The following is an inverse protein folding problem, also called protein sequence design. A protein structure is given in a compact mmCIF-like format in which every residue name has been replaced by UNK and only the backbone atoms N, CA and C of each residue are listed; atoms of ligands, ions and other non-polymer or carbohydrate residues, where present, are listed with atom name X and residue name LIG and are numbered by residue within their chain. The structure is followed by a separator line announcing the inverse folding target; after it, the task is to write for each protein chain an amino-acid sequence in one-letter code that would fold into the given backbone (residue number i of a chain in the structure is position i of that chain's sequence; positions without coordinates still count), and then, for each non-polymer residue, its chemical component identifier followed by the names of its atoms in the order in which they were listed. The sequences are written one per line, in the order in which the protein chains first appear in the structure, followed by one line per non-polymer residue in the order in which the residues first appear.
data_IF_616098906733
#
_entry.id   IF_616098906733
#
_cell.length_a   1.000
_cell.length_b   1.000
_cell.length_c   1.000
_cell.angle_alpha   90.00
_cell.angle_beta   90.00
_cell.angle_gamma   90.00
#
_symmetry.space_group_name_H-M   'P 1'
#
loop_
_entity.id
_entity.type
_entity.pdbx_description
1 polymer ?
#
# COMPACT_ATOMS: atom_id res chain seq x y z
N UNK A 1 -20.45 9.47 -13.16
CA UNK A 1 -20.55 9.00 -12.42
C UNK A 1 -18.98 7.52 -12.14
N UNK A 2 -18.20 7.65 -11.32
CA UNK A 2 -17.57 5.88 -11.07
C UNK A 2 -18.93 5.90 -10.25
N UNK A 3 -18.96 3.97 -10.89
CA UNK A 3 -19.07 2.99 -9.89
C UNK A 3 -18.34 1.88 -10.40
N UNK A 4 -18.23 1.79 -9.35
CA UNK A 4 -17.03 0.42 -8.66
C UNK A 4 -18.11 -0.93 -9.52
N UNK A 5 -17.40 -2.04 -9.64
CA UNK A 5 -18.34 -3.00 -9.52
C UNK A 5 -17.26 -4.90 -9.87
N UNK A 6 -18.02 -5.27 -8.60
CA UNK A 6 -17.41 -6.37 -8.10
C UNK A 6 -18.11 -7.62 -8.39
N UNK A 7 -17.04 -8.79 -8.57
CA UNK A 7 -17.62 -10.05 -8.76
C UNK A 7 -18.82 -10.44 -7.39
N UNK A 8 -19.82 -11.18 -8.28
CA UNK A 8 -20.14 -11.69 -7.05
C UNK A 8 -19.52 -12.83 -6.71
N UNK A 9 -18.30 -12.48 -5.02
CA UNK A 9 -18.13 -13.91 -4.58
C UNK A 9 -18.70 -13.46 -2.81
N UNK A 10 -18.84 -14.76 -2.05
CA UNK A 10 -18.96 -14.55 -1.18
C UNK A 10 -17.80 -15.11 -0.40
N UNK A 11 -17.40 -14.70 0.47
CA UNK A 11 -16.12 -15.07 1.57
C UNK A 11 -16.84 -16.02 2.28
N UNK A 12 -18.11 -16.09 2.94
CA UNK A 12 -18.51 -16.84 4.09
C UNK A 12 -18.84 -18.38 3.52
N UNK A 13 -18.80 -18.55 1.83
CA UNK A 13 -19.39 -19.64 1.84
C UNK A 13 -17.57 -20.75 1.87
N UNK A 14 -16.80 -19.76 2.28
CA UNK A 14 -15.23 -20.66 1.91
C UNK A 14 -14.81 -20.55 3.71
N UNK A 15 -15.13 -19.55 4.18
CA UNK A 15 -14.81 -19.61 5.25
C UNK A 15 -15.82 -18.60 6.42
N UNK A 16 -16.97 -19.46 7.03
CA UNK A 16 -18.44 -19.01 8.00
C UNK A 16 -17.94 -18.10 8.97
N UNK A 17 -16.42 -18.16 9.41
CA UNK A 17 -16.62 -17.54 10.77
C UNK A 17 -15.54 -16.41 10.70
N UNK A 18 -15.50 -15.94 9.27
CA UNK A 18 -15.11 -14.51 8.75
C UNK A 18 -15.87 -13.74 9.41
N UNK A 19 -15.18 -12.39 10.22
CA UNK A 19 -15.64 -11.11 10.82
C UNK A 19 -16.40 -10.40 9.70
N UNK A 20 -15.63 -10.01 8.14
CA UNK A 20 -15.98 -9.63 7.73
C UNK A 20 -15.94 -10.02 5.85
N UNK A 21 -16.38 -9.36 5.29
CA UNK A 21 -15.83 -9.74 4.12
C UNK A 21 -14.38 -9.24 3.38
N UNK A 22 -13.23 -9.96 2.96
CA UNK A 22 -11.93 -9.52 2.34
C UNK A 22 -11.69 -9.63 1.03
N UNK A 23 -12.99 -10.33 0.48
CA UNK A 23 -12.77 -9.92 -1.04
C UNK A 23 -13.02 -8.62 -1.78
N UNK A 24 -13.53 -7.78 -1.15
CA UNK A 24 -14.18 -5.89 -1.62
C UNK A 24 -13.47 -5.30 -0.45
N UNK A 25 -12.36 -5.41 -0.98
CA UNK A 25 -11.02 -4.42 0.13
C UNK A 25 -11.14 -2.71 -0.93
N UNK A 26 -11.06 -2.70 -2.02
CA UNK A 26 -10.97 -1.83 -2.90
C UNK A 26 -12.21 -0.87 -3.11
N UNK A 27 -12.05 0.25 -3.79
CA UNK A 27 -10.96 0.75 -4.62
C UNK A 27 -10.09 1.84 -3.61
N UNK A 28 -8.73 1.37 -4.47
CA UNK A 28 -7.98 2.90 -3.58
C UNK A 28 -7.96 4.20 -4.28
N UNK A 29 -7.95 5.24 -3.78
CA UNK A 29 -7.84 6.63 -4.62
C UNK A 29 -6.00 7.29 -4.09
N UNK A 30 -5.89 8.51 -4.77
CA UNK A 30 -4.81 9.17 -4.80
C UNK A 30 -5.11 10.22 -5.45
N UNK A 31 -3.91 11.25 -5.05
CA UNK A 31 -4.51 13.29 -5.12
C UNK A 31 -3.13 13.78 -5.88
N UNK A 32 -2.88 13.42 -6.76
CA UNK A 32 -1.74 14.40 -7.60
C UNK A 32 -1.71 14.52 -8.88
N UNK A 33 -0.53 15.60 -9.45
CA UNK A 33 -0.73 15.96 -10.52
C UNK A 33 0.23 15.18 -11.78
N UNK A 34 -0.69 14.13 -12.05
CA UNK A 34 -0.20 12.97 -13.40
C UNK A 34 0.45 13.09 -14.03
N UNK A 35 -0.28 14.41 -14.88
CA UNK A 35 0.44 14.88 -16.70
C UNK A 35 1.59 15.80 -16.16
N UNK A 36 1.60 15.83 -14.89
CA UNK A 36 2.92 17.71 -15.05
C UNK A 36 2.17 19.18 -15.43
N UNK A 37 0.53 19.25 -15.26
CA UNK A 37 0.31 19.87 -15.79
C UNK A 37 -0.23 21.07 -15.00
N UNK A 38 0.34 21.06 -13.59
CA UNK A 38 0.39 22.25 -12.61
C UNK A 38 -1.39 21.85 -11.65
N UNK A 39 -2.43 21.18 -12.11
CA UNK A 39 -3.23 20.96 -11.28
C UNK A 39 -3.01 19.63 -10.73
N UNK A 40 -3.71 19.17 -9.31
CA UNK A 40 -4.23 17.97 -8.91
C UNK A 40 -5.43 17.11 -9.30
N UNK A 41 -4.79 15.90 -9.99
CA UNK A 41 -5.85 14.48 -10.82
C UNK A 41 -6.17 14.06 -9.24
N UNK A 42 -7.37 13.15 -9.86
CA UNK A 42 -7.89 12.19 -9.04
C UNK A 42 -7.46 10.83 -9.48
N UNK A 43 -6.71 9.58 -9.05
CA UNK A 43 -6.81 8.68 -9.66
C UNK A 43 -7.95 7.68 -8.72
N UNK A 44 -8.52 6.78 -9.46
CA UNK A 44 -9.45 5.61 -8.56
C UNK A 44 -8.69 4.46 -9.40
N UNK A 45 -8.19 3.61 -8.47
CA UNK A 45 -7.58 2.25 -8.63
C UNK A 45 -8.92 1.65 -9.51
N UNK A 46 -8.97 0.21 -9.64
CA UNK A 46 -9.14 -0.38 -10.48
C UNK A 46 -10.03 -2.08 -9.70
N UNK A 47 -11.23 -2.51 -9.39
CA UNK A 47 -11.78 -3.48 -8.86
C UNK A 47 -11.81 -5.09 -10.00
N UNK A 48 -12.50 -5.69 -9.13
CA UNK A 48 -13.29 -6.53 -10.43
C UNK A 48 -13.73 -6.38 -11.17
N UNK A 49 -13.74 -6.46 -12.53
CA UNK A 49 -14.53 -6.18 -13.56
C UNK A 49 -14.58 -4.24 -13.49
N UNK A 50 -13.99 -3.82 -13.11
CA UNK A 50 -13.73 -2.08 -13.18
C UNK A 50 -12.07 -1.79 -13.46
N UNK A 51 -12.07 -0.67 -14.53
CA UNK A 51 -10.80 -0.73 -15.11
C UNK A 51 -10.12 0.96 -14.04
N UNK A 52 -9.28 0.79 -14.11
CA UNK A 52 -8.39 2.49 -13.55
C UNK A 52 -8.83 3.44 -14.25
N UNK A 53 -9.19 4.51 -13.25
CA UNK A 53 -9.77 5.77 -14.11
C UNK A 53 -9.02 6.85 -13.85
N UNK A 54 -8.76 7.72 -14.27
CA UNK A 54 -8.17 9.24 -13.88
C UNK A 54 -9.52 10.38 -14.29
N UNK A 55 -9.52 11.34 -13.33
CA UNK A 55 -10.19 12.81 -13.10
C UNK A 55 -9.23 13.36 -13.51
N UNK A 56 -8.81 14.31 -14.98
CA UNK A 56 -7.92 15.51 -14.50
C UNK A 56 -8.59 16.68 -14.51
N UNK A 57 -7.90 17.36 -13.43
CA UNK A 57 -8.55 18.94 -12.85
C UNK A 57 -7.62 19.38 -14.42
N UNK A 58 -8.69 20.44 -14.45
CA UNK A 58 -8.13 21.54 -15.38
C UNK A 58 -8.37 22.91 -15.11
N UNK A 59 -7.90 24.02 -15.26
CA UNK A 59 -7.81 25.49 -15.00
C UNK A 59 -9.40 26.22 -14.69
N UNK A 60 -9.93 25.67 -14.56
CA UNK A 60 -11.53 26.15 -14.39
C UNK A 60 -12.42 25.31 -13.43
N UNK A 61 -11.00 24.20 -12.11
CA UNK A 61 -11.72 23.77 -11.29
C UNK A 61 -12.86 22.33 -12.36
N UNK A 62 -12.52 22.44 -13.90
CA UNK A 62 -13.25 20.79 -13.90
C UNK A 62 -12.99 19.71 -14.14
N UNK A 63 -13.13 18.97 -13.60
CA UNK A 63 -12.37 17.11 -14.21
C UNK A 63 -13.28 16.31 -15.23
N UNK A 64 -11.97 15.90 -16.25
CA UNK A 64 -12.17 15.18 -17.27
C UNK A 64 -11.86 13.53 -17.03
N UNK A 65 -12.95 12.64 -16.99
CA UNK A 65 -12.59 11.05 -16.91
C UNK A 65 -11.87 10.79 -18.18
N UNK A 66 -10.82 9.97 -17.88
CA UNK A 66 -10.24 9.02 -18.53
C UNK A 66 -9.87 7.75 -17.68
N UNK A 67 -10.54 6.67 -18.87
CA UNK A 67 -10.40 4.97 -18.39
C UNK A 67 -8.91 4.67 -18.74
N UNK A 68 -8.04 3.71 -18.03
CA UNK A 68 -6.64 3.98 -18.59
C UNK A 68 -6.48 2.67 -19.14
N UNK A 69 -7.65 1.73 -19.09
CA UNK A 69 -7.23 0.30 -20.25
C UNK A 69 -6.14 -0.02 -19.67
N UNK A 70 -5.82 -0.22 -18.34
CA UNK A 70 -4.64 -0.56 -18.19
C UNK A 70 -4.48 -2.60 -18.30
N UNK A 71 -5.64 -3.38 -18.23
CA UNK A 71 -6.31 -4.09 -18.01
C UNK A 71 -6.22 -4.88 -18.82
N UNK A 72 -6.25 -6.07 -19.83
CA UNK A 72 -7.15 -6.46 -20.63
C UNK A 72 -7.99 -7.56 -20.17
N UNK A 73 -8.88 -8.29 -20.70
CA UNK A 73 -9.84 -8.90 -20.15
C UNK A 73 -9.80 -10.41 -19.36
N UNK A 74 -8.82 -10.45 -18.90
CA UNK A 74 -8.32 -11.30 -18.34
C UNK A 74 -8.17 -11.10 -17.06
N UNK A 75 -7.25 -10.15 -17.12
CA UNK A 75 -6.59 -9.44 -15.95
C UNK A 75 -7.93 -8.93 -14.87
N UNK A 76 -9.20 -8.40 -15.75
CA UNK A 76 -10.73 -7.49 -15.11
C UNK A 76 -11.31 -8.67 -13.88
N UNK A 77 -10.58 -9.43 -13.22
CA UNK A 77 -10.67 -10.27 -12.24
C UNK A 77 -9.91 -9.68 -11.10
N UNK A 78 -8.73 -9.11 -11.08
CA UNK A 78 -7.68 -8.39 -10.54
C UNK A 78 -8.58 -7.64 -9.34
N UNK A 79 -8.33 -7.49 -7.85
CA UNK A 79 -8.54 -6.51 -7.30
C UNK A 79 -7.42 -5.79 -6.74
N UNK A 80 -7.47 -4.38 -7.11
CA UNK A 80 -6.38 -3.14 -6.61
C UNK A 80 -6.84 -2.92 -4.78
N UNK A 81 -6.06 -3.38 -4.14
CA UNK A 81 -6.12 -2.85 -2.74
C UNK A 81 -5.71 -1.50 -2.17
N UNK A 82 -4.11 -1.15 -2.91
CA UNK A 82 -3.63 0.10 -2.52
C UNK A 82 -2.63 0.52 -3.62
N UNK A 83 -2.16 1.42 -3.87
CA UNK A 83 -1.55 2.31 -4.89
C UNK A 83 -0.67 3.18 -4.10
N UNK A 84 0.40 3.23 -4.50
CA UNK A 84 1.16 4.37 -4.15
C UNK A 84 1.84 4.96 -5.86
N UNK A 85 2.03 6.27 -6.05
CA UNK A 85 2.50 7.34 -6.92
C UNK A 85 4.13 7.74 -6.63
N UNK A 86 5.12 7.51 -7.35
CA UNK A 86 6.32 7.71 -6.74
C UNK A 86 7.45 7.92 -8.04
N UNK A 87 8.42 8.76 -8.17
CA UNK A 87 9.09 8.53 -9.14
C UNK A 87 10.80 7.67 -9.26
N UNK A 88 10.21 6.24 -9.96
CA UNK A 88 11.20 5.21 -9.58
C UNK A 88 12.72 5.32 -9.85
N UNK A 89 12.89 5.87 -10.94
CA UNK A 89 14.16 5.95 -11.60
C UNK A 89 14.59 7.51 -11.38
N UNK A 90 14.17 8.50 -11.09
CA UNK A 90 14.55 9.70 -10.71
C UNK A 90 14.52 10.78 -12.15
N UNK A 91 13.57 10.45 -12.93
CA UNK A 91 12.97 11.04 -14.22
C UNK A 91 12.32 12.01 -14.08
N UNK A 92 11.67 12.61 -13.06
CA UNK A 92 10.79 13.64 -12.51
C UNK A 92 8.88 13.34 -13.12
N UNK A 93 8.47 12.31 -13.24
CA UNK A 93 7.43 12.01 -13.62
C UNK A 93 7.28 11.03 -12.47
N UNK A 94 6.05 10.65 -12.12
CA UNK A 94 5.59 9.68 -11.36
C UNK A 94 4.72 8.52 -11.52
N UNK A 95 5.98 7.01 -11.25
CA UNK A 95 5.14 6.19 -11.85
C UNK A 95 3.86 5.52 -10.31
N UNK A 96 3.09 4.12 -11.29
CA UNK A 96 2.19 3.81 -10.28
C UNK A 96 2.59 2.32 -9.85
N UNK A 97 2.48 2.23 -8.51
CA UNK A 97 3.06 0.74 -8.14
C UNK A 97 1.53 0.42 -7.52
N UNK A 98 1.10 -0.41 -7.81
CA UNK A 98 -0.39 -1.14 -7.08
C UNK A 98 0.06 -2.70 -6.78
N UNK A 99 -0.63 -2.55 -5.48
CA UNK A 99 -1.18 -3.98 -4.71
C UNK A 99 -2.03 -4.24 -5.05
N UNK A 100 -2.03 -5.61 -5.07
CA UNK A 100 -3.20 -6.69 -5.40
C UNK A 100 -3.84 -7.25 -4.19
N UNK A 101 -4.70 -7.54 -3.84
CA UNK A 101 -5.57 -8.20 -3.20
C UNK A 101 -6.49 -8.40 -3.35
N UNK A 102 -7.11 -9.85 -2.22
CA UNK A 102 -8.49 -10.55 -2.09
C UNK A 102 -8.68 -11.42 -1.67
N UNK A 103 -9.51 -12.30 -1.60
CA UNK A 103 -10.04 -13.89 -0.67
C UNK A 103 -10.56 -14.59 -1.81
N UNK A 104 -10.48 -14.11 -3.62
CA UNK A 104 -11.00 -15.06 -4.45
C UNK A 104 -10.63 -15.96 -4.81
N UNK A 105 -9.23 -15.96 -4.74
CA UNK A 105 -8.17 -16.98 -5.32
C UNK A 105 -7.26 -17.67 -4.35
N UNK A 106 -7.20 -18.93 -4.85
CA UNK A 106 -6.20 -19.64 -4.13
C UNK A 106 -4.70 -18.62 -3.36
N UNK A 107 -3.61 -19.32 -2.32
CA UNK A 107 -2.87 -18.48 -2.33
C UNK A 107 -2.07 -18.36 -2.90
N UNK A 108 -1.18 -17.95 -3.54
CA UNK A 108 -0.14 -17.93 -4.65
C UNK A 108 -0.32 -17.13 -5.86
N UNK A 109 -1.58 -17.16 -5.90
CA UNK A 109 -2.52 -17.07 -7.44
C UNK A 109 -1.85 -15.60 -7.76
N UNK A 110 -1.55 -16.27 -9.28
CA UNK A 110 -1.20 -14.96 -10.71
C UNK A 110 -1.72 -13.29 -10.43
N UNK A 111 -2.94 -13.78 -9.64
CA UNK A 111 -4.01 -12.59 -9.32
C UNK A 111 -3.53 -11.86 -8.15
N UNK A 112 -3.08 -12.29 -7.59
CA UNK A 112 -1.94 -11.28 -6.18
C UNK A 112 -0.37 -10.60 -6.34
N UNK A 113 -0.47 -10.72 -8.01
CA UNK A 113 1.05 -10.25 -8.53
C UNK A 113 0.85 -8.35 -8.60
N UNK A 114 1.65 -7.96 -8.02
CA UNK A 114 1.63 -6.59 -7.72
C UNK A 114 2.04 -6.17 -9.06
N UNK A 115 1.97 -4.53 -10.15
CA UNK A 115 2.45 -4.39 -11.05
C UNK A 115 2.79 -3.30 -10.32
N UNK A 116 4.39 -2.85 -11.76
CA UNK A 116 4.63 -1.50 -11.65
C UNK A 116 4.50 -0.93 -12.94
N UNK A 117 3.93 0.32 -12.95
CA UNK A 117 3.53 1.19 -14.54
C UNK A 117 4.22 2.51 -14.37
N UNK A 118 5.05 2.67 -15.59
CA UNK A 118 6.15 3.89 -15.89
C UNK A 118 5.06 4.77 -16.63
N UNK A 119 5.38 5.88 -16.10
CA UNK A 119 4.54 6.93 -16.37
C UNK A 119 5.31 7.74 -17.54
N UNK A 120 5.06 8.08 -18.60
CA UNK A 120 6.07 9.36 -19.27
C UNK A 120 5.94 11.11 -18.97
N UNK A 121 5.30 11.54 -18.22
CA UNK A 121 5.47 12.94 -17.61
C UNK A 121 3.58 13.06 -18.22
N UNK A 122 2.92 12.28 -19.14
CA UNK A 122 2.02 12.69 -20.16
C UNK A 122 0.62 11.84 -19.44
N UNK A 123 0.85 11.00 -18.23
CA UNK A 123 -0.32 10.10 -17.97
C UNK A 123 -0.39 8.97 -18.81
N UNK A 124 0.55 8.75 -19.92
CA UNK A 124 0.47 7.79 -20.80
C UNK A 124 1.26 6.24 -19.62
N UNK A 125 0.90 5.05 -19.30
CA UNK A 125 1.73 4.05 -18.66
C UNK A 125 2.20 3.12 -18.91
N UNK A 126 3.35 2.84 -19.22
CA UNK A 126 3.50 1.42 -19.85
C UNK A 126 4.18 0.37 -18.66
N UNK A 127 3.61 -0.69 -18.92
CA UNK A 127 3.82 -1.90 -17.72
C UNK A 127 5.41 -2.26 -17.57
N UNK A 128 5.71 -1.99 -16.50
CA UNK A 128 7.15 -2.74 -16.14
C UNK A 128 7.16 -3.71 -16.50
N UNK A 129 8.30 -4.37 -17.18
CA UNK A 129 8.78 -5.64 -17.40
C UNK A 129 9.25 -6.45 -16.79
N UNK A 130 10.03 -6.33 -16.19
CA UNK A 130 11.01 -6.95 -14.73
C UNK A 130 10.42 -7.60 -13.95
N UNK A 131 11.52 -8.02 -13.32
CA UNK A 131 10.68 -9.13 -12.24
C UNK A 131 10.72 -8.09 -10.45
N UNK A 132 9.48 -7.69 -9.74
CA UNK A 132 9.67 -7.45 -8.53
C UNK A 132 9.94 -8.84 -7.70
N UNK A 133 10.82 -8.64 -7.31
CA UNK A 133 11.74 -9.57 -6.12
C UNK A 133 10.69 -9.97 -4.89
N UNK A 134 9.35 -10.41 -5.27
CA UNK A 134 7.96 -10.73 -4.15
C UNK A 134 7.42 -11.25 -4.71
N UNK A 135 7.12 -12.64 -4.02
CA UNK A 135 5.73 -13.72 -4.14
C UNK A 135 4.51 -12.95 -4.23
N UNK A 136 3.67 -13.71 -4.75
CA UNK A 136 2.24 -13.08 -5.42
C UNK A 136 1.47 -13.53 -3.78
N UNK A 137 1.34 -12.51 -2.64
CA UNK A 137 0.55 -12.57 -1.74
C UNK A 137 -0.48 -11.53 -1.98
N UNK A 138 -1.20 -11.82 -1.06
CA UNK A 138 -2.24 -10.92 -1.12
C UNK A 138 -2.25 -9.48 0.25
N UNK A 139 -1.89 -8.37 -0.61
CA UNK A 139 -1.43 -6.96 0.04
C UNK A 139 -2.99 -6.15 0.22
N UNK A 140 -2.23 -5.45 1.03
CA UNK A 140 -3.53 -4.30 1.58
C UNK A 140 -3.25 -2.68 1.75
N UNK A 141 -1.86 -2.77 1.64
CA UNK A 141 -1.41 -1.46 1.69
C UNK A 141 -0.01 -1.45 1.25
N UNK A 142 0.60 -0.11 0.99
CA UNK A 142 1.62 0.73 0.31
C UNK A 142 2.14 1.68 0.35
N UNK A 143 3.73 1.92 1.09
CA UNK A 143 3.40 3.25 1.46
C UNK A 143 5.25 3.61 1.41
N UNK A 144 5.87 4.49 0.34
CA UNK A 144 6.90 4.54 0.31
C UNK A 144 7.50 5.52 0.84
N UNK A 145 9.09 5.91 1.27
CA UNK A 145 9.60 6.56 1.92
C UNK A 145 11.54 5.93 1.53
N UNK A 146 12.12 7.21 1.88
CA UNK A 146 13.63 6.93 1.72
C UNK A 146 14.11 6.50 2.93
N UNK A 147 14.18 5.06 3.08
CA UNK A 147 14.33 4.94 4.93
C UNK A 147 15.68 4.92 5.06
N UNK A 148 16.68 4.51 4.11
CA UNK A 148 18.22 4.55 4.28
C UNK A 148 19.02 5.52 3.77
N UNK A 149 18.27 7.05 3.40
CA UNK A 149 18.38 8.31 2.92
C UNK A 149 19.79 8.09 1.70
N UNK A 150 19.13 7.47 0.83
CA UNK A 150 20.54 6.81 -0.45
C UNK A 150 19.71 7.58 -1.45
N UNK A 151 18.32 8.76 -1.16
CA UNK A 151 17.38 9.57 -1.91
C UNK A 151 16.83 8.81 -2.73
N UNK A 152 16.64 7.74 -2.76
CA UNK A 152 15.57 6.90 -3.67
C UNK A 152 14.18 6.63 -2.65
N UNK A 153 13.16 6.61 -3.37
CA UNK A 153 11.78 5.96 -2.68
C UNK A 153 11.75 4.50 -2.82
N UNK A 154 11.89 3.74 -1.44
CA UNK A 154 11.84 2.63 -0.89
C UNK A 154 10.19 2.17 -0.73
N UNK A 155 9.69 0.78 -0.66
CA UNK A 155 8.46 0.85 -0.80
C UNK A 155 8.20 -0.29 0.66
N UNK A 156 7.39 -0.01 1.42
CA UNK A 156 6.86 -0.94 2.31
C UNK A 156 5.50 -1.37 2.15
N UNK A 157 5.26 -3.01 1.47
CA UNK A 157 3.77 -3.43 1.27
C UNK A 157 3.75 -4.59 2.22
N UNK A 158 1.99 -4.15 2.47
CA UNK A 158 1.86 -4.78 3.64
C UNK A 158 0.95 -6.00 3.32
N UNK A 159 1.50 -7.38 3.82
CA UNK A 159 0.53 -8.62 3.14
C UNK A 159 -0.83 -8.26 4.66
N UNK A 160 -2.07 -8.75 3.34
CA UNK A 160 -3.22 -8.82 4.35
C UNK A 160 -3.73 -10.53 5.06
N UNK A 161 -4.56 -10.55 4.56
CA UNK A 161 -5.40 -12.00 4.95
C UNK A 161 -4.54 -13.23 4.28
N UNK A 162 -4.14 -14.12 4.50
CA UNK A 162 -3.81 -15.62 3.42
C UNK A 162 -4.74 -16.14 3.18
N UNK A 163 -5.58 -15.95 2.03
CA UNK A 163 -6.72 -16.24 1.10
C UNK A 163 -6.93 -17.96 2.23
N UNK A 164 -8.26 -18.03 2.04
CA UNK A 164 -8.87 -18.91 3.25
C UNK A 164 -8.37 -19.62 4.09
N UNK A 165 -7.58 -18.82 5.18
CA UNK A 165 -6.93 -19.33 6.20
C UNK A 165 -7.22 -17.92 7.39
N UNK A 166 -7.87 -16.91 7.44
CA UNK A 166 -8.23 -16.11 8.49
C UNK A 166 -8.21 -16.67 10.02
N UNK A 167 -7.17 -16.39 11.14
CA UNK A 167 -6.79 -15.19 10.90
C UNK A 167 -5.33 -15.02 10.61
N UNK A 168 -4.67 -15.92 9.72
CA UNK A 168 -3.48 -15.86 9.29
C UNK A 168 -2.96 -15.16 8.10
N UNK A 169 -2.27 -14.15 8.14
CA UNK A 169 -1.21 -13.00 7.55
C UNK A 169 -0.95 -13.50 6.39
N UNK A 170 -0.61 -12.83 5.56
CA UNK A 170 0.14 -12.92 3.98
C UNK A 170 1.11 -12.59 4.16
N UNK A 171 2.39 -12.33 3.57
CA UNK A 171 3.86 -11.96 3.67
C UNK A 171 3.58 -10.79 3.33
N UNK A 172 4.28 -9.34 3.87
CA UNK A 172 4.78 -8.40 3.89
C UNK A 172 5.95 -8.02 3.56
N UNK A 173 6.25 -7.04 2.83
CA UNK A 173 7.67 -6.62 2.15
C UNK A 173 8.30 -5.45 2.40
N UNK A 174 9.99 -5.40 2.36
CA UNK A 174 10.44 -4.43 2.02
C UNK A 174 11.31 -4.13 1.11
N UNK A 175 10.79 -3.33 -0.17
CA UNK A 175 11.45 -3.27 -1.28
C UNK A 175 12.57 -1.92 -1.31
N UNK A 176 13.79 -2.07 -1.27
CA UNK A 176 14.62 -1.46 -1.55
C UNK A 176 14.62 -0.69 -3.14
N UNK A 177 14.15 0.56 -3.48
CA UNK A 177 14.71 0.95 -4.77
C UNK A 177 16.43 1.12 -4.81
N UNK A 178 16.89 0.63 -6.05
CA UNK A 178 17.70 0.44 -6.23
C UNK A 178 18.69 1.12 -8.05
N UNK A 179 16.97 2.00 -8.16
CA UNK A 179 16.61 2.01 -9.65
C UNK A 179 17.44 3.51 -10.07
N UNK A 180 18.19 3.08 -11.38
CA UNK A 180 18.86 4.60 -12.14
C UNK A 180 17.71 4.82 -13.31
N UNK A 181 18.39 6.14 -13.79
CA UNK A 181 17.01 6.12 -15.16
C UNK A 181 17.32 5.58 -15.99
N UNK A 182 17.97 4.47 -16.03
CA UNK A 182 18.89 3.55 -16.98
C UNK A 182 18.33 2.42 -16.96
N UNK A 183 17.79 2.04 -15.36
CA UNK A 183 17.79 0.33 -15.28
C UNK A 183 16.63 0.18 -13.84
N UNK A 184 15.39 0.09 -13.84
CA UNK A 184 14.47 -0.37 -12.70
C UNK A 184 15.22 -1.45 -11.73
N UNK A 185 15.81 -1.39 -10.57
CA UNK A 185 15.91 -2.47 -9.67
C UNK A 185 15.46 -2.12 -8.78
N UNK A 186 14.94 -3.34 -7.75
CA UNK A 186 13.96 -3.83 -6.62
C UNK A 186 14.72 -4.43 -5.69
N UNK A 187 15.33 -4.55 -4.79
CA UNK A 187 15.58 -5.22 -3.64
C UNK A 187 14.51 -5.60 -2.41
N UNK A 188 14.62 -7.06 -2.25
CA UNK A 188 14.11 -7.44 -1.11
C UNK A 188 14.86 -7.74 0.34
N UNK A 189 14.06 -6.55 0.92
CA UNK A 189 15.07 -6.26 2.20
C UNK A 189 14.62 -6.74 3.41
N UNK A 190 12.95 -7.65 3.21
CA UNK A 190 11.87 -7.46 4.54
C UNK A 190 13.03 -8.20 6.05
N UNK A 191 14.21 -8.67 5.63
CA UNK A 191 15.41 -9.24 6.63
C UNK A 191 15.71 -8.30 7.72
N UNK A 192 15.35 -6.84 7.01
CA UNK A 192 15.50 -5.46 7.93
C UNK A 192 14.62 -5.10 8.86
N UNK A 193 13.63 -5.91 8.54
CA UNK A 193 12.22 -5.49 10.05
C UNK A 193 12.04 -6.57 10.19
N UNK A 194 11.95 -8.39 9.40
CA UNK A 194 11.34 -9.33 9.92
C UNK A 194 12.30 -10.15 10.09
N UNK A 195 12.82 -10.61 12.02
CA UNK A 195 13.16 -11.33 11.99
C UNK A 195 12.99 -12.92 12.41
N UNK A 196 12.18 -12.88 13.16
CA UNK A 196 11.36 -14.41 13.69
C UNK A 196 9.88 -14.51 13.35
N UNK A 197 9.21 -12.94 13.32
CA UNK A 197 7.61 -13.48 13.39
C UNK A 197 6.99 -12.85 12.14
N UNK A 198 5.80 -13.32 12.28
CA UNK A 198 4.53 -12.10 11.30
C UNK A 198 4.47 -10.95 11.60
N UNK A 199 4.28 -10.06 10.92
CA UNK A 199 3.86 -8.76 11.17
C UNK A 199 1.90 -8.55 11.21
N UNK A 200 1.80 -9.69 11.11
CA UNK A 200 0.03 -9.73 10.99
C UNK A 200 -1.22 -9.76 9.81
N UNK A 201 -1.88 -9.43 9.82
CA UNK A 201 -3.13 -8.80 8.63
C UNK A 201 -2.77 -7.12 8.76
N UNK A 202 -1.87 -6.70 8.13
CA UNK A 202 -1.21 -5.21 8.02
C UNK A 202 -2.21 -4.53 7.11
N UNK A 203 -3.05 -3.68 7.93
CA UNK A 203 -4.28 -2.61 7.97
C UNK A 203 -3.54 -1.70 7.31
N UNK A 204 -2.38 -0.56 7.96
CA UNK A 204 -1.83 0.98 7.50
C UNK A 204 -0.88 0.67 7.99
N UNK A 205 -0.10 1.74 7.53
CA UNK A 205 1.46 1.63 8.18
C UNK A 205 1.76 3.74 8.06
N UNK A 206 2.65 4.14 8.71
CA UNK A 206 3.04 5.61 8.20
C UNK A 206 4.88 5.39 8.46
N UNK A 207 5.24 5.97 7.65
CA UNK A 207 7.13 6.53 7.98
C UNK A 207 6.72 7.59 7.88
N UNK A 208 7.87 8.00 9.57
CA UNK A 208 8.14 9.12 10.39
C UNK A 208 8.72 9.05 11.15
N UNK A 209 9.27 10.05 11.85
CA UNK A 209 10.41 10.32 12.62
C UNK A 209 9.73 10.63 14.05
N UNK A 210 9.62 9.44 14.66
CA UNK A 210 8.57 9.40 16.20
C UNK A 210 9.32 9.99 17.37
N UNK A 211 11.11 9.70 16.82
CA UNK A 211 11.92 9.98 17.87
C UNK A 211 13.22 11.29 18.07
N UNK A 212 12.65 12.41 17.18
CA UNK A 212 13.37 13.48 16.42
C UNK A 212 14.58 13.02 15.83
N UNK A 213 15.41 11.82 15.21
CA UNK A 213 16.83 11.47 15.13
C UNK A 213 16.95 11.94 13.57
N UNK A 214 15.86 12.68 12.88
CA UNK A 214 16.27 12.74 11.58
C UNK A 214 16.42 11.51 10.83
N UNK A 215 15.88 9.85 10.92
CA UNK A 215 15.79 8.99 10.45
C UNK A 215 14.24 8.52 10.44
N UNK A 216 13.63 8.07 9.65
CA UNK A 216 12.32 7.75 8.95
C UNK A 216 12.25 6.64 9.80
N UNK A 217 11.67 6.61 10.91
CA UNK A 217 11.20 5.38 11.54
C UNK A 217 10.11 4.94 10.76
N UNK A 218 9.00 3.51 11.07
CA UNK A 218 7.92 3.21 10.61
C UNK A 218 6.79 2.51 11.87
N UNK A 219 5.49 2.89 11.74
CA UNK A 219 4.66 2.14 12.46
C UNK A 219 3.60 1.61 11.66
N UNK A 220 3.47 0.34 11.83
CA UNK A 220 2.87 -0.80 11.53
C UNK A 220 1.16 -1.05 12.32
N UNK A 221 0.59 -0.78 11.88
CA UNK A 221 -1.08 -1.21 12.35
C UNK A 221 -1.86 -2.70 11.22
N UNK A 222 -1.64 -3.82 12.58
CA UNK A 222 -2.21 -4.58 11.83
C UNK A 222 -3.93 -5.14 13.02
N UNK A 223 -4.14 -6.12 12.18
CA UNK A 223 -5.72 -6.60 12.97
C UNK A 223 -5.19 -7.40 13.82
N UNK A 224 -6.08 -7.33 15.28
CA UNK A 224 -5.94 -7.91 16.18
C UNK A 224 -4.43 -8.30 16.82
N UNK A 225 -3.69 -6.90 16.44
CA UNK A 225 -2.11 -7.19 17.11
C UNK A 225 -2.36 -5.61 17.85
N UNK A 226 -1.30 -5.61 18.44
CA UNK A 226 -0.74 -4.07 19.47
C UNK A 226 -0.08 -3.58 18.14
N UNK A 227 0.19 -1.94 18.56
CA UNK A 227 0.43 -1.17 17.59
C UNK A 227 1.90 -1.21 17.43
N UNK A 228 2.82 -1.17 16.01
CA UNK A 228 4.36 -2.10 16.21
C UNK A 228 5.19 -0.69 15.63
N UNK A 229 6.14 -0.52 16.71
CA UNK A 229 7.09 0.73 16.27
C UNK A 229 8.26 0.12 15.73
N UNK A 230 8.57 0.56 14.82
CA UNK A 230 10.35 0.13 14.19
C UNK A 230 10.99 1.15 14.43
N UNK A 231 12.12 1.59 15.51
CA UNK A 231 12.92 2.63 15.06
C UNK A 231 13.79 2.34 14.16
N UNK A 232 14.45 3.21 13.16
CA UNK A 232 15.18 3.14 12.37
C UNK A 232 16.84 3.73 12.84
N UNK A 233 17.57 2.16 12.92
CA UNK A 233 19.09 2.59 13.17
C UNK A 233 19.79 2.79 11.72
N UNK A 234 20.20 3.69 11.12
CA UNK A 234 20.72 3.37 9.29
C UNK A 234 20.15 2.59 9.03
N UNK A 235 18.88 2.42 8.56
CA UNK A 235 18.10 1.72 7.15
C UNK A 235 18.46 0.26 7.81
N UNK A 236 18.17 -0.23 8.94
CA UNK A 236 17.98 -1.12 10.03
C UNK A 236 16.57 -1.22 10.79
N UNK A 237 15.37 -1.71 10.70
CA UNK A 237 14.40 -1.07 11.69
C UNK A 237 14.23 -2.82 12.48
N UNK A 238 14.69 -1.62 13.67
CA UNK A 238 14.42 -2.65 14.50
C UNK A 238 12.94 -2.17 15.72
N UNK A 239 12.71 -2.90 15.96
CA UNK A 239 11.54 -3.14 16.90
C UNK A 239 11.04 -2.44 18.56
N UNK A 240 10.71 -1.87 18.48
CA UNK A 240 10.96 -1.21 20.46
C UNK A 240 9.33 -1.94 20.95
N UNK A 241 9.70 -1.97 22.11
CA UNK A 241 8.48 -2.24 22.78
C UNK A 241 8.51 -1.57 24.00
N UNK A 242 8.63 -0.80 24.22
CA UNK A 242 8.87 0.46 25.60
C UNK A 242 7.93 1.47 25.25
N UNK A 243 6.73 1.39 24.33
CA UNK A 243 6.33 2.62 24.08
C UNK A 243 4.92 2.71 25.00
N UNK A 244 4.97 1.41 25.89
CA UNK A 244 3.59 1.33 26.56
C UNK A 244 2.56 1.15 25.93
N UNK A 245 2.87 1.34 24.68
CA UNK A 245 0.99 0.96 23.86
C UNK A 245 1.18 -0.88 23.28
N UNK A 246 2.05 -1.55 23.75
CA UNK A 246 2.43 -2.55 23.30
C UNK A 246 1.54 -3.73 23.87
N UNK A 247 0.87 -3.24 24.93
CA UNK A 247 -0.58 -4.35 25.80
C UNK A 247 -1.69 -4.04 25.56
N UNK A 248 -1.89 -2.69 24.23
CA UNK A 248 -3.32 -2.83 23.73
C UNK A 248 -3.56 -3.30 22.04
N UNK A 249 -4.20 -4.00 22.20
CA UNK A 249 -4.92 -4.96 20.95
C UNK A 249 -5.49 -4.68 20.39
N UNK A 250 -6.17 -3.78 19.18
CA UNK A 250 -7.12 -3.47 18.58
C UNK A 250 -7.40 -3.95 17.19
N UNK A 251 -8.65 -4.06 16.56
CA UNK A 251 -8.57 -3.87 15.12
C UNK A 251 -8.32 -2.33 14.72
N UNK A 252 -7.12 -2.35 14.28
CA UNK A 252 -6.34 -1.21 13.62
C UNK A 252 -6.92 -1.27 12.21
N UNK A 253 -7.29 -0.14 11.98
CA UNK A 253 -7.49 -0.02 10.05
C UNK A 253 -6.71 1.32 9.66
N UNK A 254 -6.38 2.06 10.26
CA UNK A 254 -6.21 3.70 9.88
C UNK A 254 -4.96 3.79 10.65
N UNK A 255 -3.72 5.05 10.29
CA UNK A 255 -2.89 5.61 11.07
C UNK A 255 -2.72 7.08 10.31
N UNK A 256 -2.73 8.11 11.13
CA UNK A 256 -2.55 9.27 10.23
C UNK A 256 -1.81 10.47 11.51
N UNK A 257 -0.71 11.11 11.23
CA UNK A 257 -0.18 12.09 12.13
C UNK A 257 -0.40 13.19 11.73
N UNK A 258 -0.49 14.43 12.66
CA UNK A 258 -0.67 15.75 12.51
C UNK A 258 0.46 16.43 14.13
N UNK A 259 0.60 17.11 14.32
CA UNK A 259 0.93 18.09 15.65
C UNK A 259 -0.29 18.97 15.98
N UNK A 260 -1.36 18.32 16.55
CA UNK A 260 -2.60 18.36 16.83
C UNK A 260 -2.49 19.58 18.17
N UNK A 261 -1.73 19.42 19.06
CA UNK A 261 -1.71 20.49 20.43
C UNK A 261 -0.71 21.48 20.10
N UNK A 262 0.18 21.52 19.06
CA UNK A 262 1.22 22.74 18.26
C UNK A 262 2.43 23.08 19.60
N UNK A 263 2.63 21.78 20.25
CA UNK A 263 4.15 21.59 20.71
C UNK A 263 5.35 21.45 19.55
N UNK A 264 4.91 21.23 18.90
CA UNK A 264 6.21 20.61 17.75
C UNK A 264 6.38 19.43 17.61
N UNK A 265 5.80 18.54 18.34
CA UNK A 265 6.02 16.29 17.98
C UNK A 265 4.76 16.55 17.05
N UNK A 266 5.19 15.40 16.67
CA UNK A 266 3.70 14.45 15.88
C UNK A 266 3.43 13.97 16.80
N UNK A 267 1.92 14.02 16.89
CA UNK A 267 0.87 13.24 17.17
C UNK A 267 0.56 11.99 16.39
N UNK A 268 -0.41 10.93 16.83
CA UNK A 268 -1.13 9.66 16.23
C UNK A 268 -2.17 9.56 16.16
N UNK A 269 -2.96 10.04 15.30
CA UNK A 269 -4.27 9.16 15.60
C UNK A 269 -4.63 8.35 14.54
N UNK A 270 -5.05 7.01 15.53
CA UNK A 270 -5.32 5.85 14.99
C UNK A 270 -6.90 5.17 15.39
N UNK A 271 -7.22 4.58 13.92
CA UNK A 271 -8.89 4.35 13.68
C UNK A 271 -8.88 2.72 14.17
N UNK A 272 -9.72 2.50 15.16
CA UNK A 272 -10.54 1.37 15.51
C UNK A 272 -11.38 0.50 15.23
N UNK A 273 -11.61 -0.08 14.38
CA UNK A 273 -13.36 -1.06 14.56
C UNK A 273 -13.46 -1.31 15.85
N UNK A 274 -14.36 -0.94 16.58
CA UNK A 274 -15.38 -1.26 17.68
C UNK A 274 -14.43 -1.32 19.07
N UNK A 275 -14.69 -1.72 20.04
CA UNK A 275 -14.15 -1.11 21.62
C UNK A 275 -13.83 -1.75 22.24
N UNK A 276 -13.08 -2.52 21.47
CA UNK A 276 -12.08 -3.62 21.90
C UNK A 276 -12.35 -4.78 23.49
N UNK A 277 -13.89 -4.89 23.35
CA UNK A 277 -14.22 -5.81 24.47
C UNK A 277 -14.61 -7.17 24.12
#
# INVERSE_FOLDING_TARGET
LHKDKDIDFDDFDYQPTLPKKFSQNGPSLAVLDINNDGYEDLFVSGSSKSEETIFFQDKNDKFFKKTMNLKNDIDLIEEDTALYFFDVENDGDKDLYIVRGSNQFPQNSRYYKDVLWLNDGNANFSKFSGVLPIENSNGTTVKGADFDNDGDIDLFVGGGVKPSNYPLSDKSYLLENLSTPDEIIFKNSTSKIIKSSSLGIVKDVIWTDFNNDNLLDLIILSEWSHIRFFNNENGNLKEIKSSGIENYSGWWNSITSSDIDNDGDLDYLVGNFGSNT
#
